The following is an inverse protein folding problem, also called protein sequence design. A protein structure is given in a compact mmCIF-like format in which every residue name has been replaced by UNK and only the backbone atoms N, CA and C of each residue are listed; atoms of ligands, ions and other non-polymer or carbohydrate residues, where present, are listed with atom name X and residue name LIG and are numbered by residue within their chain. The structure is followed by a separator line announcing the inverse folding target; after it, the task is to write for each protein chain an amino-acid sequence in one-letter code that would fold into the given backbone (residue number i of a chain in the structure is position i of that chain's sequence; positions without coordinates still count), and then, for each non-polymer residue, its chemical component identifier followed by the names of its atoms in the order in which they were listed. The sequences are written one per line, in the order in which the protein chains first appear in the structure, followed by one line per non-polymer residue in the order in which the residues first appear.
data_IF_252345128506
#
_entry.id   IF_252345128506
#
_cell.length_a   1.000
_cell.length_b   1.000
_cell.length_c   1.000
_cell.angle_alpha   90.00
_cell.angle_beta   90.00
_cell.angle_gamma   90.00
#
_symmetry.space_group_name_H-M   'P 1'
#
loop_
_entity.id
_entity.type
_entity.pdbx_description
1 polymer ?
#
# COMPACT_ATOMS: atom_id res chain seq x y z
N UNK A 1 -13.20 -1.43 3.79
CA UNK A 1 -14.17 -0.43 4.22
C UNK A 1 -13.39 0.51 4.65
N UNK A 2 -13.70 0.89 6.00
CA UNK A 2 -13.38 2.14 6.68
C UNK A 2 -11.72 2.27 6.59
N UNK A 3 -11.17 1.55 7.19
CA UNK A 3 -9.01 1.71 6.87
C UNK A 3 -8.97 1.73 5.15
N UNK A 4 -9.59 1.09 4.17
CA UNK A 4 -8.85 1.34 3.17
C UNK A 4 -9.70 2.30 2.34
N UNK A 5 -10.55 2.78 3.24
CA UNK A 5 -11.00 4.18 2.60
C UNK A 5 -10.24 5.43 2.99
N UNK A 6 -9.41 5.09 4.16
CA UNK A 6 -8.96 6.51 4.85
C UNK A 6 -6.98 5.71 4.11
N UNK A 7 -6.77 4.90 3.91
CA UNK A 7 -5.94 4.81 2.81
C UNK A 7 -5.51 5.31 1.48
N UNK A 8 -7.05 5.04 0.54
CA UNK A 8 -6.91 5.26 -0.78
C UNK A 8 -7.04 7.37 -0.37
N UNK A 9 -7.34 7.88 0.63
CA UNK A 9 -7.88 8.95 1.40
C UNK A 9 -6.10 9.91 1.13
N UNK A 10 -5.25 9.26 2.05
CA UNK A 10 -4.12 9.59 2.34
C UNK A 10 -3.48 9.93 0.97
N UNK A 11 -3.15 8.87 0.03
CA UNK A 11 -2.99 8.33 -0.73
C UNK A 11 -2.96 9.48 -1.88
N UNK A 12 -4.10 9.50 -2.02
CA UNK A 12 -4.34 10.75 -2.74
C UNK A 12 -4.22 12.38 -2.67
N UNK A 13 -4.31 12.41 -1.14
CA UNK A 13 -3.88 13.82 -0.38
C UNK A 13 -2.44 14.23 -0.57
N UNK A 14 -1.66 12.97 -0.60
CA UNK A 14 -0.08 13.16 -0.46
C UNK A 14 0.67 13.07 -2.15
N UNK A 15 -0.48 12.49 -3.21
CA UNK A 15 -0.17 12.74 -4.23
C UNK A 15 0.98 11.69 -4.45
N UNK A 16 0.87 10.76 -3.75
CA UNK A 16 1.56 9.12 -3.69
C UNK A 16 1.29 8.67 -5.08
N UNK A 17 2.07 7.94 -5.63
CA UNK A 17 1.78 7.34 -7.42
C UNK A 17 2.49 5.72 -7.31
N UNK A 18 1.62 4.79 -8.01
CA UNK A 18 1.95 3.26 -8.35
C UNK A 18 1.89 1.86 -7.00
N UNK A 19 2.52 2.49 -5.42
CA UNK A 19 2.16 1.82 -4.46
C UNK A 19 2.64 2.32 -3.41
N UNK A 20 1.96 2.18 -2.17
CA UNK A 20 2.43 2.69 -1.07
C UNK A 20 1.63 1.75 0.63
N UNK A 21 3.07 1.63 1.51
CA UNK A 21 1.50 1.13 2.96
C UNK A 21 0.96 2.70 3.81
N UNK A 22 0.55 2.15 4.26
CA UNK A 22 -0.39 3.15 5.33
C UNK A 22 -0.27 2.32 6.50
N UNK A 23 0.04 2.97 7.44
CA UNK A 23 0.07 2.26 8.62
C UNK A 23 -0.88 3.06 9.71
N UNK A 24 -1.50 2.37 10.36
CA UNK A 24 -3.05 2.49 11.43
C UNK A 24 -2.54 2.50 13.04
N UNK A 25 -2.87 3.23 13.82
CA UNK A 25 -3.21 2.95 15.40
C UNK A 25 -4.33 2.78 15.58
N UNK A 26 -4.79 1.67 15.69
CA UNK A 26 -6.43 1.50 16.33
C UNK A 26 -6.26 1.76 18.01
N UNK A 27 -7.60 2.53 18.16
CA UNK A 27 -8.01 2.72 19.46
C UNK A 27 -8.12 1.53 20.04
N UNK A 28 -7.99 1.35 21.80
CA UNK A 28 -8.20 -0.41 22.13
C UNK A 28 -9.93 -0.18 22.92
N UNK A 29 -10.59 0.70 22.68
CA UNK A 29 -11.85 1.24 23.49
C UNK A 29 -12.60 1.28 22.24
N UNK A 30 -12.88 1.88 21.19
CA UNK A 30 -13.64 2.18 20.44
C UNK A 30 -13.25 1.65 18.74
N UNK A 31 -12.32 1.04 18.84
CA UNK A 31 -11.34 0.48 17.31
C UNK A 31 -11.58 1.48 16.29
N UNK A 32 -11.43 2.91 16.98
CA UNK A 32 -11.13 4.18 15.60
C UNK A 32 -9.82 3.69 15.65
N UNK A 33 -9.92 3.71 14.03
CA UNK A 33 -8.76 3.58 13.10
C UNK A 33 -8.14 5.27 12.98
N UNK A 34 -6.55 5.45 12.92
CA UNK A 34 -5.84 6.65 13.25
C UNK A 34 -4.58 6.31 12.44
N UNK A 35 -4.41 6.88 11.22
CA UNK A 35 -3.11 7.14 10.41
C UNK A 35 -2.05 7.85 10.99
N UNK A 36 -0.98 7.08 11.08
CA UNK A 36 0.32 7.12 11.81
C UNK A 36 1.48 7.87 10.64
N UNK A 37 1.41 6.83 9.97
CA UNK A 37 2.09 7.37 8.43
C UNK A 37 1.48 6.49 7.03
N UNK A 38 2.63 6.96 6.03
CA UNK A 38 2.38 6.63 4.95
C UNK A 38 3.92 6.27 4.16
N UNK A 39 4.10 5.24 3.62
CA UNK A 39 5.37 5.26 2.85
C UNK A 39 5.27 4.71 1.60
N UNK A 40 5.18 5.37 0.76
CA UNK A 40 5.25 5.43 -0.80
C UNK A 40 6.48 4.94 -1.46
N UNK A 41 7.75 4.17 -0.29
CA UNK A 41 9.12 3.87 -1.03
C UNK A 41 8.88 2.23 0.49
N UNK A 42 7.83 1.67 0.46
CA UNK A 42 7.84 0.85 1.41
C UNK A 42 9.14 -0.40 1.03
N UNK A 43 9.33 -1.12 1.83
CA UNK A 43 10.39 -2.39 1.73
C UNK A 43 9.80 -2.80 0.54
N UNK A 44 10.26 -3.75 -0.33
CA UNK A 44 9.80 -5.20 -0.54
C UNK A 44 10.49 -6.21 -0.96
N UNK A 45 11.19 -6.93 -0.02
CA UNK A 45 11.53 -7.66 0.27
C UNK A 45 10.92 -9.23 0.21
N UNK A 46 11.01 -9.91 -0.24
CA UNK A 46 10.02 -11.20 0.11
C UNK A 46 10.38 -11.91 0.56
N UNK A 47 9.40 -12.50 1.81
CA UNK A 47 9.28 -12.51 3.20
C UNK A 47 9.87 -12.05 4.29
N UNK A 48 10.04 -11.03 4.21
CA UNK A 48 10.08 -10.20 5.19
C UNK A 48 9.19 -8.62 5.32
N UNK A 49 8.77 -7.95 4.10
CA UNK A 49 8.51 -6.56 4.15
C UNK A 49 7.04 -7.01 4.48
N UNK A 50 6.22 -5.70 5.02
CA UNK A 50 4.87 -5.88 5.44
C UNK A 50 3.97 -5.83 3.76
N UNK A 51 4.26 -4.97 3.40
CA UNK A 51 3.30 -4.81 1.95
C UNK A 51 3.48 -6.20 1.20
N UNK A 52 4.75 -7.12 1.10
CA UNK A 52 4.40 -8.05 0.44
C UNK A 52 3.72 -9.40 1.12
N UNK A 53 4.01 -9.25 2.13
CA UNK A 53 2.57 -10.07 3.03
C UNK A 53 2.02 -9.86 3.29
N UNK A 54 1.44 -8.63 2.90
CA UNK A 54 -0.08 -8.18 3.05
C UNK A 54 -0.78 -8.43 1.38
N UNK A 55 0.13 -8.37 0.72
CA UNK A 55 -0.24 -8.34 -1.26
C UNK A 55 -0.21 -10.21 -0.84
N UNK A 56 0.11 -10.79 -0.41
CA UNK A 56 0.51 -12.21 -0.41
C UNK A 56 -0.99 -13.18 0.49
N UNK A 57 -1.11 -11.96 1.28
CA UNK A 57 -2.93 -12.58 2.43
C UNK A 57 -3.48 -11.95 1.45
N UNK A 58 -3.63 -11.32 0.46
CA UNK A 58 -4.74 -10.57 -0.56
C UNK A 58 -4.84 -11.17 -1.84
N UNK A 59 -4.03 -12.44 -1.77
CA UNK A 59 -3.62 -13.30 -2.77
C UNK A 59 -2.79 -12.89 -4.43
N UNK A 60 -2.31 -12.00 -3.73
CA UNK A 60 -1.62 -11.33 -5.33
C UNK A 60 0.22 -11.50 -4.43
N UNK A 61 0.70 -12.65 -5.67
CA UNK A 61 1.95 -13.37 -5.05
C UNK A 61 3.48 -12.35 -5.37
N UNK A 62 4.52 -12.35 -4.83
CA UNK A 62 5.53 -11.33 -4.82
C UNK A 62 5.94 -11.09 -6.51
N UNK A 63 5.91 -11.65 -6.95
CA UNK A 63 5.93 -11.77 -8.79
C UNK A 63 4.67 -10.85 -9.05
N UNK A 64 3.52 -11.02 -9.11
CA UNK A 64 2.61 -10.57 -9.47
C UNK A 64 2.03 -8.95 -8.82
N UNK A 65 2.91 -8.53 -7.37
CA UNK A 65 3.40 -6.90 -6.88
C UNK A 65 4.03 -6.85 -7.15
N UNK A 66 5.04 -7.11 -7.82
CA UNK A 66 6.58 -6.03 -8.30
C UNK A 66 6.12 -5.81 -9.91
N UNK A 67 5.58 -7.00 -10.55
CA UNK A 67 4.45 -6.64 -12.12
C UNK A 67 3.92 -5.46 -11.69
N UNK A 68 2.89 -5.82 -10.82
CA UNK A 68 1.94 -4.42 -10.72
C UNK A 68 2.18 -2.85 -10.75
N UNK A 69 3.46 -3.13 -9.40
CA UNK A 69 4.38 -1.78 -9.70
C UNK A 69 5.17 -1.35 -10.84
N UNK A 70 5.98 -2.53 -11.27
CA UNK A 70 5.90 -1.99 -12.27
C UNK A 70 5.07 -1.63 -13.62
N UNK A 71 4.28 -2.34 -13.86
CA UNK A 71 3.13 -1.58 -14.96
C UNK A 71 2.25 -0.37 -14.81
N UNK A 72 2.14 -0.02 -13.47
CA UNK A 72 1.96 1.16 -12.88
C UNK A 72 2.45 2.50 -13.10
N UNK A 73 3.90 2.23 -12.75
CA UNK A 73 4.75 3.02 -12.98
C UNK A 73 4.63 3.43 -14.97
N UNK A 74 4.81 1.78 -15.22
CA UNK A 74 5.30 1.87 -16.89
C UNK A 74 4.03 2.40 -17.88
N UNK A 75 2.58 2.81 -17.32
CA UNK A 75 1.58 3.40 -17.50
C UNK A 75 1.69 4.98 -17.32
N UNK A 76 1.54 5.29 -16.74
CA UNK A 76 2.04 6.89 -15.49
C UNK A 76 3.35 7.46 -16.74
N UNK A 77 4.35 6.77 -17.40
CA UNK A 77 5.16 7.43 -18.10
C UNK A 77 5.10 7.19 -19.39
N UNK A 78 3.78 6.64 -20.11
CA UNK A 78 3.29 6.44 -21.49
C UNK A 78 4.49 5.34 -22.15
N UNK A 79 5.20 4.16 -21.13
CA UNK A 79 5.81 3.43 -21.99
C UNK A 79 5.42 2.05 -22.41
N UNK A 80 3.95 1.76 -21.29
CA UNK A 80 2.73 0.95 -22.53
C UNK A 80 1.33 1.65 -22.50
#
# INVERSE_FOLDING_TARGET
AKMERYAMGAFAALECYDFARVDFRIRADNHQPYILEINPLAGLQEGISDIVMEAEAGGVNYIGLINGILEAAAQRFGLI
#
